data_IF_712809746985
#
_entry.id   IF_712809746985
#
_cell.length_a   1.000
_cell.length_b   1.000
_cell.length_c   1.000
_cell.angle_alpha   90.00
_cell.angle_beta   90.00
_cell.angle_gamma   90.00
#
_symmetry.space_group_name_H-M   'P 1'
#
loop_
_entity.id
_entity.type
_entity.pdbx_description
1 polymer ?
#
# COMPACT_ATOMS: atom_id res chain seq x y z
N UNK A 1 -9.67 15.30 -15.33
CA UNK A 1 -9.69 15.45 -13.74
C UNK A 1 -8.03 15.97 -13.48
N UNK A 2 -7.61 17.27 -14.53
CA UNK A 2 -6.67 17.20 -14.07
C UNK A 2 -6.01 17.81 -12.81
N UNK A 3 -4.89 16.91 -12.21
CA UNK A 3 -4.64 17.81 -10.64
C UNK A 3 -5.22 17.07 -9.26
N UNK A 4 -6.23 15.93 -9.78
CA UNK A 4 -6.55 15.58 -9.13
C UNK A 4 -6.07 14.09 -8.65
N UNK A 5 -5.87 14.17 -6.88
CA UNK A 5 -5.44 12.89 -6.44
C UNK A 5 -5.96 11.47 -6.82
N UNK A 6 -5.31 10.56 -7.21
CA UNK A 6 -6.29 9.19 -7.57
C UNK A 6 -6.17 8.33 -6.31
N UNK A 7 -6.66 8.75 -4.79
CA UNK A 7 -6.37 8.42 -4.06
C UNK A 7 -6.10 6.46 -3.57
N UNK A 8 -5.34 6.44 -4.29
CA UNK A 8 -4.76 5.21 -4.76
C UNK A 8 -3.63 5.04 -5.11
N UNK A 9 -2.39 4.09 -4.49
CA UNK A 9 -0.91 3.90 -4.86
C UNK A 9 -0.56 2.20 -5.59
N UNK A 10 0.32 1.91 -6.72
CA UNK A 10 0.45 1.09 -7.21
C UNK A 10 2.13 0.50 -6.74
N UNK A 11 1.97 -0.77 -6.14
CA UNK A 11 3.01 -1.66 -5.69
C UNK A 11 3.32 -2.21 -7.13
N UNK A 12 4.59 -1.66 -7.22
CA UNK A 12 5.56 -3.37 -8.29
C UNK A 12 6.02 -3.75 -7.66
N UNK A 13 5.71 -5.07 -7.22
CA UNK A 13 6.43 -6.25 -6.69
C UNK A 13 7.27 -7.15 -7.42
N UNK A 14 8.25 -7.64 -7.53
CA UNK A 14 9.04 -8.97 -7.71
C UNK A 14 10.52 -8.95 -7.54
N UNK A 15 11.32 -9.80 -8.43
CA UNK A 15 12.82 -9.90 -8.50
C UNK A 15 13.65 -8.37 -8.75
N UNK A 16 14.75 -8.28 -8.45
CA UNK A 16 15.57 -7.47 -8.98
C UNK A 16 16.47 -7.88 -10.51
N UNK A 17 16.48 -6.33 -11.04
CA UNK A 17 17.03 -7.22 -12.29
C UNK A 17 15.76 -7.11 -13.10
N UNK A 18 14.47 -7.07 -13.03
CA UNK A 18 13.55 -7.32 -13.63
C UNK A 18 12.70 -5.86 -14.49
N UNK A 19 13.32 -4.70 -14.61
CA UNK A 19 13.37 -3.41 -15.12
C UNK A 19 12.19 -2.58 -14.60
N UNK A 20 11.66 -2.93 -13.27
CA UNK A 20 10.92 -1.95 -12.48
C UNK A 20 11.31 -0.79 -12.55
N UNK A 21 12.47 -0.22 -11.93
CA UNK A 21 13.15 1.10 -11.80
C UNK A 21 13.04 2.14 -13.95
N UNK A 22 13.57 0.76 -14.49
CA UNK A 22 13.41 1.48 -16.13
C UNK A 22 11.85 1.93 -16.24
N UNK A 23 11.09 0.70 -15.89
CA UNK A 23 9.52 1.66 -15.79
C UNK A 23 9.36 3.08 -15.28
N UNK A 24 9.82 2.81 -13.78
CA UNK A 24 9.16 4.45 -13.16
C UNK A 24 10.00 5.85 -13.49
N UNK A 25 11.25 5.45 -14.57
CA UNK A 25 12.43 6.52 -14.69
C UNK A 25 11.38 6.93 -15.74
N UNK A 26 11.27 6.22 -16.93
CA UNK A 26 10.26 6.65 -17.69
C UNK A 26 9.30 7.94 -17.77
N UNK A 27 8.41 7.16 -16.48
CA UNK A 27 7.61 8.16 -15.91
C UNK A 27 7.53 9.73 -15.26
N UNK A 28 8.54 9.48 -14.51
CA UNK A 28 9.29 10.64 -13.70
C UNK A 28 10.26 11.54 -14.67
N UNK A 29 11.08 11.32 -15.92
CA UNK A 29 11.15 11.55 -16.96
C UNK A 29 10.06 12.67 -17.60
N UNK A 30 9.21 11.91 -18.02
CA UNK A 30 7.82 12.59 -18.43
C UNK A 30 7.81 13.45 -17.18
N UNK A 31 7.36 13.24 -16.23
CA UNK A 31 7.05 14.29 -14.97
C UNK A 31 8.23 15.29 -14.89
N UNK A 32 8.92 15.17 -15.31
CA UNK A 32 10.62 15.90 -14.70
C UNK A 32 10.12 17.53 -14.13
N UNK A 33 10.50 17.73 -12.74
CA UNK A 33 10.30 18.59 -12.11
C UNK A 33 9.04 18.07 -11.23
N UNK A 34 8.49 17.55 -11.53
CA UNK A 34 6.92 17.05 -11.04
C UNK A 34 7.03 15.87 -10.38
N UNK A 35 8.60 15.32 -10.45
CA UNK A 35 8.37 13.62 -10.45
C UNK A 35 9.35 13.53 -9.12
N UNK A 36 9.25 13.10 -7.87
CA UNK A 36 10.41 12.42 -6.97
C UNK A 36 10.96 11.09 -7.25
N UNK A 37 11.93 10.98 -7.64
CA UNK A 37 12.51 9.51 -8.12
C UNK A 37 13.66 9.18 -6.78
N UNK A 38 13.05 7.31 -6.29
CA UNK A 38 14.01 6.84 -5.67
C UNK A 38 14.10 6.96 -4.33
N UNK A 39 12.90 7.68 -3.07
CA UNK A 39 12.55 7.76 -2.13
C UNK A 39 12.50 6.09 -1.27
N UNK A 40 13.64 6.44 -0.50
CA UNK A 40 14.50 5.06 -0.34
C UNK A 40 13.88 4.92 1.42
N UNK A 41 13.52 6.10 2.05
CA UNK A 41 13.00 6.42 3.42
C UNK A 41 11.41 6.83 3.55
N UNK A 42 10.76 5.67 4.36
CA UNK A 42 9.30 6.58 5.11
C UNK A 42 9.51 7.64 5.99
N UNK A 43 10.24 7.83 6.59
CA UNK A 43 10.50 8.99 7.00
C UNK A 43 10.58 10.35 6.18
N UNK A 44 11.20 10.06 4.60
CA UNK A 44 11.00 11.56 3.79
C UNK A 44 9.71 11.41 3.09
N UNK A 45 8.20 10.55 3.78
CA UNK A 45 7.15 11.00 2.82
C UNK A 45 6.43 11.48 4.57
N UNK A 46 6.62 10.48 5.61
CA UNK A 46 5.84 10.83 6.66
C UNK A 46 6.55 11.50 7.73
N UNK A 47 7.97 12.07 7.90
CA UNK A 47 8.75 12.03 8.66
C UNK A 47 8.82 13.34 9.18
N UNK A 48 9.97 13.91 9.81
CA UNK A 48 9.88 15.50 10.27
C UNK A 48 10.64 16.59 9.23
N UNK A 49 10.68 15.87 8.05
CA UNK A 49 11.45 16.77 6.84
C UNK A 49 10.51 16.06 5.56
N UNK A 50 9.72 16.20 4.79
CA UNK A 50 8.62 15.63 4.20
C UNK A 50 8.68 16.96 2.50
N UNK A 51 9.95 17.53 2.24
CA UNK A 51 9.42 18.71 1.75
C UNK A 51 9.73 17.29 -0.41
N UNK A 52 10.52 16.64 0.35
CA UNK A 52 10.73 15.43 -1.02
C UNK A 52 9.09 15.23 -1.84
N UNK A 53 8.39 15.23 -1.20
CA UNK A 53 7.12 15.34 -1.73
C UNK A 53 6.26 16.37 -2.24
N UNK A 54 7.01 17.82 -1.56
CA UNK A 54 6.00 18.59 -2.00
C UNK A 54 5.99 19.51 -3.40
N UNK A 55 5.07 19.72 -3.78
CA UNK A 55 4.88 20.25 -4.81
C UNK A 55 5.04 18.47 -6.28
N UNK A 56 4.77 18.26 -6.10
CA UNK A 56 5.22 16.72 -6.75
C UNK A 56 3.84 16.26 -6.71
N UNK A 57 3.55 16.04 -8.38
CA UNK A 57 2.36 14.67 -8.99
C UNK A 57 2.85 13.46 -8.90
N UNK A 58 4.15 12.94 -8.40
CA UNK A 58 4.61 11.37 -9.00
C UNK A 58 5.84 11.23 -7.75
N UNK A 59 5.67 10.18 -7.14
CA UNK A 59 6.71 9.80 -5.96
C UNK A 59 6.91 8.43 -5.97
N UNK A 60 8.37 8.03 -6.14
CA UNK A 60 9.20 6.62 -6.68
C UNK A 60 9.56 6.35 -4.87
N UNK A 61 8.59 5.20 -4.41
CA UNK A 61 9.24 4.88 -2.77
C UNK A 61 9.74 3.59 -3.80
N UNK A 62 11.52 3.62 -3.61
CA UNK A 62 12.10 2.44 -3.99
C UNK A 62 12.55 1.60 -2.83
N UNK A 63 12.51 0.20 -2.65
CA UNK A 63 13.05 -0.57 -1.84
C UNK A 63 13.27 0.59 -0.09
N UNK A 64 11.94 0.53 0.05
CA UNK A 64 11.71 1.40 1.61
C UNK A 64 12.21 0.85 2.64
N UNK A 65 13.22 0.94 3.02
CA UNK A 65 13.97 0.64 4.00
C UNK A 65 12.85 0.84 5.65
N UNK A 66 12.63 -0.21 6.60
CA UNK A 66 11.93 0.06 7.33
C UNK A 66 10.39 -0.14 7.28
N UNK A 67 9.84 -0.72 5.90
CA UNK A 67 8.56 -1.19 5.92
C UNK A 67 8.66 -2.44 6.76
N UNK A 68 7.76 -2.97 7.65
CA UNK A 68 7.55 -3.75 8.90
C UNK A 68 6.80 -3.39 9.99
N UNK A 69 6.12 -4.86 10.74
CA UNK A 69 5.18 -4.49 11.91
C UNK A 69 5.90 -3.87 12.68
N UNK A 70 7.59 -3.35 13.23
CA UNK A 70 7.69 -2.39 13.97
C UNK A 70 7.58 -0.56 13.84
N UNK A 71 6.96 -0.51 12.79
CA UNK A 71 6.25 1.01 12.90
C UNK A 71 4.98 1.30 12.37
N UNK A 72 3.98 0.92 12.80
CA UNK A 72 2.49 0.90 12.57
C UNK A 72 2.23 1.92 11.93
N UNK A 73 3.08 3.55 12.88
CA UNK A 73 2.34 4.77 12.51
C UNK A 73 2.49 5.40 11.20
N UNK A 74 4.14 5.15 10.76
CA UNK A 74 4.71 5.07 9.44
C UNK A 74 3.47 4.72 8.48
N UNK A 75 2.75 3.29 8.40
CA UNK A 75 1.77 2.59 7.56
C UNK A 75 0.87 4.03 7.53
N UNK A 76 0.00 4.11 8.90
CA UNK A 76 -0.96 4.78 8.91
C UNK A 76 -1.20 6.43 8.14
N UNK A 77 -0.07 6.65 8.63
CA UNK A 77 0.42 8.36 7.88
C UNK A 77 1.18 8.18 6.27
N UNK A 78 1.60 7.07 5.70
CA UNK A 78 1.13 6.87 4.52
C UNK A 78 0.24 6.79 3.89
N UNK A 79 -1.01 6.40 4.27
CA UNK A 79 -2.22 6.35 3.94
C UNK A 79 -3.23 7.47 3.99
N UNK A 80 -2.50 8.11 5.04
CA UNK A 80 -2.90 9.78 4.89
C UNK A 80 -2.55 10.28 3.32
N UNK A 81 -1.07 10.59 3.67
CA UNK A 81 -0.50 10.84 2.52
C UNK A 81 -1.54 10.59 1.07
N UNK A 82 -1.91 9.06 1.22
CA UNK A 82 -2.30 8.76 -0.30
C UNK A 82 -4.00 9.09 -0.28
N UNK A 83 -4.96 9.43 0.81
CA UNK A 83 -5.84 10.41 0.80
C UNK A 83 -6.27 11.37 0.61
N UNK A 84 -5.69 11.98 1.76
CA UNK A 84 -5.72 13.38 1.97
C UNK A 84 -5.45 14.62 1.26
N UNK A 85 -6.51 15.73 1.13
CA UNK A 85 -6.34 16.77 -0.21
C UNK A 85 -5.08 17.43 0.57
N UNK A 86 -4.90 17.49 1.63
CA UNK A 86 -3.54 18.55 1.57
C UNK A 86 -2.76 17.79 3.14
N UNK A 87 -1.43 17.82 3.25
CA UNK A 87 -0.47 17.91 4.46
C UNK A 87 0.07 19.50 4.94
N UNK A 88 0.85 18.64 6.22
CA UNK A 88 1.80 19.53 6.90
C UNK A 88 3.31 19.64 6.39
N UNK A 89 3.85 20.58 5.75
CA UNK A 89 5.08 20.59 5.09
C UNK A 89 5.77 20.87 6.35
N UNK A 90 6.78 20.39 6.95
CA UNK A 90 8.05 20.71 8.11
C UNK A 90 9.48 20.26 7.19
N UNK A 91 9.54 21.79 6.82
CA UNK A 91 11.30 22.30 7.04
C UNK A 91 12.10 22.98 7.71
N UNK A 92 13.81 22.16 8.06
CA UNK A 92 14.32 22.41 8.58
C UNK A 92 14.46 24.40 8.78
N UNK A 93 14.32 25.14 9.72
CA UNK A 93 14.17 26.02 10.12
C UNK A 93 13.19 27.45 9.49
N UNK A 94 11.80 26.25 9.18
CA UNK A 94 10.68 26.91 8.29
C UNK A 94 10.05 26.69 9.21
N UNK A 95 8.59 27.90 9.29
CA UNK A 95 7.91 27.47 10.47
C UNK A 95 6.80 26.39 9.13
N UNK A 96 6.14 25.69 9.84
CA UNK A 96 5.78 24.59 9.38
C UNK A 96 4.38 25.40 8.69
N UNK A 97 3.76 24.67 7.47
CA UNK A 97 2.73 25.41 6.45
C UNK A 97 1.90 24.08 5.72
N UNK A 98 0.81 23.94 5.48
CA UNK A 98 -0.04 23.44 4.94
C UNK A 98 -0.02 23.39 3.71
N UNK A 99 -0.04 22.36 2.47
CA UNK A 99 0.71 22.44 1.23
C UNK A 99 -0.77 21.70 0.84
N UNK A 100 -1.48 21.59 -0.88
CA UNK A 100 -2.01 21.06 -1.44
C UNK A 100 -1.35 19.58 -1.66
N UNK A 101 -2.66 18.24 -1.47
CA UNK A 101 -1.49 17.27 -1.88
C UNK A 101 -2.05 16.67 -2.92
N UNK A 102 -1.29 16.77 -4.35
CA UNK A 102 -1.34 16.15 -5.65
C UNK A 102 -0.48 15.22 -5.56
N UNK A 103 -0.12 14.54 -5.05
CA UNK A 103 0.78 13.47 -5.09
C UNK A 103 0.63 12.21 -5.20
N UNK A 104 0.94 11.40 -6.35
CA UNK A 104 0.55 9.83 -6.30
C UNK A 104 1.78 9.07 -5.71
N UNK A 105 1.69 7.90 -5.76
CA UNK A 105 3.08 7.21 -4.66
C UNK A 105 2.71 5.86 -5.96
N UNK A 106 3.92 5.15 -6.12
CA UNK A 106 4.37 3.87 -7.11
C UNK A 106 5.21 3.17 -5.56
N UNK A 107 5.31 2.34 -5.16
CA UNK A 107 5.87 1.62 -4.51
C UNK A 107 6.64 0.90 -5.38
N UNK A 108 8.10 0.55 -5.47
CA UNK A 108 8.34 -0.80 -6.10
C UNK A 108 9.89 -1.62 -5.00
N UNK A 109 9.26 -2.33 -5.31
CA UNK A 109 10.16 -3.46 -3.73
C UNK A 109 9.84 -4.82 -4.40
N UNK A 110 11.20 -5.62 -4.18
CA UNK A 110 11.64 -6.60 -4.17
C UNK A 110 11.38 -7.87 -2.82
N UNK A 111 10.95 -7.14 -1.89
CA UNK A 111 10.08 -7.90 -0.58
C UNK A 111 8.21 -8.04 -1.22
N UNK A 112 8.15 -9.76 -0.49
CA UNK A 112 7.18 -10.33 -1.19
C UNK A 112 6.04 -9.98 -0.06
N UNK A 113 6.40 -9.29 0.86
CA UNK A 113 5.84 -8.22 1.97
C UNK A 113 5.96 -7.22 1.97
N UNK A 114 5.65 -6.43 1.21
CA UNK A 114 6.20 -5.38 1.38
C UNK A 114 5.34 -4.36 2.93
N UNK A 115 4.16 -3.78 2.66
CA UNK A 115 3.05 -3.41 3.35
C UNK A 115 2.20 -4.68 3.88
N UNK A 116 1.58 -4.31 5.08
CA UNK A 116 0.20 -4.70 5.84
C UNK A 116 -0.70 -4.06 5.03
N UNK A 117 -1.54 -5.43 4.12
CA UNK A 117 -2.64 -4.49 3.37
C UNK A 117 -4.00 -5.42 4.08
N UNK A 118 -4.77 -4.95 4.48
CA UNK A 118 -6.21 -5.27 5.10
C UNK A 118 -7.09 -5.37 3.95
N UNK A 119 -8.23 -6.97 4.56
CA UNK A 119 -8.66 -7.50 3.40
C UNK A 119 -9.87 -6.07 2.68
N UNK A 120 -10.63 -5.19 3.08
CA UNK A 120 -11.08 -4.25 2.72
C UNK A 120 -10.47 -3.10 2.47
N UNK A 121 -9.00 -3.05 2.11
CA UNK A 121 -8.30 -1.66 1.84
C UNK A 121 -8.62 -1.65 0.36
N UNK A 122 -9.15 -0.03 0.16
CA UNK A 122 -9.10 0.36 -1.32
C UNK A 122 -7.94 1.57 -1.71
N UNK A 123 -7.13 0.82 -0.83
CA UNK A 123 -5.80 1.95 -1.93
C UNK A 123 -4.55 1.91 -2.31
N UNK A 124 -4.33 -0.16 -1.90
CA UNK A 124 -2.80 -0.48 -2.81
C UNK A 124 -3.47 -1.48 -4.14
N UNK A 125 -3.24 -0.82 -5.00
CA UNK A 125 -2.96 -2.16 -6.40
C UNK A 125 -1.77 -3.02 -6.37
N UNK A 126 -1.93 -4.13 -6.24
CA UNK A 126 -0.57 -5.01 -6.50
C UNK A 126 -0.64 -6.00 -7.91
N UNK A 127 0.76 -5.17 -8.16
CA UNK A 127 1.11 -5.55 -9.43
C UNK A 127 2.54 -6.56 -9.85
N UNK A 128 1.89 -7.84 -9.46
CA UNK A 128 3.60 -8.83 -9.95
C UNK A 128 4.19 -8.87 -11.01
N UNK A 129 5.35 -8.25 -11.13
CA UNK A 129 6.13 -7.78 -12.12
C UNK A 129 7.24 -9.40 -12.76
N UNK A 130 6.86 -9.57 -14.18
CA UNK A 130 7.50 -10.60 -14.66
C UNK A 130 8.87 -10.75 -15.02
N UNK A 131 9.90 -12.03 -14.38
CA UNK A 131 11.00 -12.02 -14.25
C UNK A 131 11.31 -12.12 -16.42
N UNK A 132 10.64 -12.36 -16.82
CA UNK A 132 11.15 -12.58 -18.09
C UNK A 132 13.05 -12.05 -18.65
N UNK A 133 12.83 -11.04 -18.85
CA UNK A 133 13.73 -10.24 -19.43
C UNK A 133 14.45 -10.18 -17.79
N UNK A 134 14.62 -10.64 -17.07
CA UNK A 134 15.77 -10.86 -16.05
C UNK A 134 17.18 -11.48 -16.78
N UNK A 135 18.15 -10.38 -16.62
CA UNK A 135 19.36 -10.36 -17.10
C UNK A 135 20.10 -10.41 -18.14
N UNK A 136 19.13 -10.26 -19.22
CA UNK A 136 18.72 -9.36 -20.27
C UNK A 136 19.21 -8.28 -20.88
N UNK A 137 20.50 -8.22 -20.61
CA UNK A 137 21.39 -7.11 -21.23
C UNK A 137 20.86 -6.22 -22.55
N UNK A 138 21.14 -7.47 -23.67
CA UNK A 138 21.02 -7.03 -24.69
C UNK A 138 19.04 -6.02 -24.91
N UNK A 139 18.51 -6.82 -24.45
CA UNK A 139 16.63 -6.22 -24.58
C UNK A 139 16.97 -5.06 -23.81
N UNK A 140 17.45 -4.77 -22.16
CA UNK A 140 17.55 -3.48 -22.08
C UNK A 140 18.21 -2.73 -22.41
N UNK A 141 19.27 -2.51 -22.74
CA UNK A 141 20.29 -1.81 -23.85
C UNK A 141 18.79 -1.50 -24.89
N UNK A 142 18.81 -2.26 -25.72
CA UNK A 142 18.19 -2.23 -26.90
C UNK A 142 16.88 -1.14 -26.46
N UNK A 143 16.16 -1.04 -25.42
CA UNK A 143 15.10 -0.37 -24.87
C UNK A 143 15.71 0.79 -24.14
N UNK A 144 16.43 0.72 -23.31
CA UNK A 144 16.87 2.40 -22.93
C UNK A 144 17.68 3.14 -24.05
N UNK A 145 18.25 2.47 -24.76
CA UNK A 145 18.57 3.41 -26.38
C UNK A 145 17.35 3.89 -26.94
N UNK A 146 15.82 3.52 -27.36
CA UNK A 146 15.33 4.04 -27.99
C UNK A 146 14.26 5.23 -26.85
N UNK A 147 14.51 5.05 -26.27
CA UNK A 147 14.13 6.57 -24.94
C UNK A 147 14.91 7.82 -25.35
N UNK A 148 14.23 8.23 -26.93
CA UNK A 148 14.64 9.74 -27.71
C UNK A 148 13.72 10.59 -27.25
N UNK A 149 13.22 11.45 -28.00
CA UNK A 149 12.56 12.95 -27.81
C UNK A 149 11.08 12.14 -28.31
N UNK A 150 11.21 11.68 -29.96
CA UNK A 150 10.11 10.98 -30.49
C UNK A 150 9.29 9.74 -29.65
N UNK A 151 9.75 9.30 -28.32
CA UNK A 151 9.40 7.90 -27.61
C UNK A 151 8.50 8.72 -26.79
N UNK A 152 9.48 10.31 -26.04
CA UNK A 152 7.93 10.71 -24.97
C UNK A 152 7.59 11.52 -25.71
N UNK A 153 7.34 12.14 -27.03
CA UNK A 153 6.51 12.90 -27.32
C UNK A 153 5.03 11.51 -27.52
N UNK A 154 5.54 10.84 -28.64
CA UNK A 154 4.74 9.68 -28.25
C UNK A 154 3.80 8.95 -27.15
N UNK A 155 4.72 9.02 -26.14
CA UNK A 155 3.90 8.68 -24.83
C UNK A 155 3.41 9.50 -24.14
N UNK A 156 3.94 10.71 -24.48
CA UNK A 156 2.58 12.13 -23.87
C UNK A 156 1.61 11.83 -24.82
N UNK A 157 1.44 12.05 -25.88
CA UNK A 157 -0.11 11.98 -26.88
C UNK A 157 -0.45 10.66 -26.47
N UNK A 158 0.05 9.38 -26.32
CA UNK A 158 -0.79 8.30 -26.24
C UNK A 158 -1.44 9.05 -24.58
N UNK A 159 -1.05 9.33 -23.44
CA UNK A 159 -1.61 9.63 -21.97
C UNK A 159 -2.69 10.76 -22.45
N UNK A 160 -2.58 11.74 -23.45
CA UNK A 160 -3.16 12.91 -23.41
C UNK A 160 -4.36 12.36 -24.26
N UNK A 161 -4.53 11.55 -25.09
CA UNK A 161 -5.35 10.86 -26.05
C UNK A 161 -6.10 9.81 -24.93
N UNK A 162 -6.15 9.40 -24.11
CA UNK A 162 -6.02 7.76 -23.29
C UNK A 162 -7.57 8.26 -22.94
N UNK A 163 -8.72 8.24 -23.29
CA UNK A 163 -9.84 8.54 -22.51
C UNK A 163 -10.11 7.76 -21.37
N UNK A 164 -10.56 8.66 -20.36
CA UNK A 164 -10.26 8.20 -19.02
C UNK A 164 -11.76 8.34 -18.24
N UNK A 165 -12.96 8.80 -19.01
CA UNK A 165 -14.05 8.76 -18.75
C UNK A 165 -14.73 8.13 -17.49
N UNK A 166 -14.33 6.92 -17.91
CA UNK A 166 -15.24 5.94 -17.53
C UNK A 166 -14.17 4.87 -16.12
N UNK A 167 -12.83 5.96 -15.94
CA UNK A 167 -11.66 4.92 -15.22
C UNK A 167 -11.63 5.65 -13.91
N UNK A 168 -12.17 4.85 -12.65
CA UNK A 168 -12.09 4.64 -11.22
C UNK A 168 -11.27 4.32 -10.79
N UNK A 169 -10.03 5.03 -10.55
CA UNK A 169 -8.71 4.58 -9.73
C UNK A 169 -9.35 3.91 -8.46
N UNK A 170 -10.47 3.98 -7.75
CA UNK A 170 -10.72 3.10 -6.13
C UNK A 170 -11.30 1.90 -6.48
N UNK A 171 -11.74 1.61 -8.45
CA UNK A 171 -11.97 0.23 -8.64
C UNK A 171 -10.35 -0.55 -8.36
N UNK A 172 -10.00 -1.26 -7.87
CA UNK A 172 -8.68 -1.75 -7.48
C UNK A 172 -9.01 -3.12 -7.68
N UNK A 173 -8.23 -3.82 -8.64
CA UNK A 173 -7.88 -5.21 -8.83
C UNK A 173 -7.64 -5.83 -8.08
N UNK A 174 -8.50 -7.22 -7.51
CA UNK A 174 -7.66 -8.30 -6.43
C UNK A 174 -7.09 -9.12 -6.95
N UNK A 175 -5.46 -9.25 -7.29
CA UNK A 175 -4.49 -9.83 -7.78
C UNK A 175 -4.30 -10.86 -7.02
N UNK A 176 -3.26 -11.83 -7.32
CA UNK A 176 -3.08 -13.21 -6.67
C UNK A 176 -2.10 -12.29 -5.71
N UNK A 177 -0.96 -11.74 -5.56
CA UNK A 177 -0.13 -10.86 -5.01
C UNK A 177 -0.62 -10.62 -4.16
N UNK A 178 -1.99 -9.33 -4.25
CA UNK A 178 -2.59 -8.58 -2.83
C UNK A 178 -3.23 -9.66 -2.13
N UNK A 179 -4.18 -10.77 -2.99
CA UNK A 179 -4.49 -11.77 -1.57
C UNK A 179 -3.10 -12.34 -0.92
N UNK A 180 -1.98 -12.57 -1.32
CA UNK A 180 -1.27 -13.40 -1.03
C UNK A 180 -0.61 -11.93 0.50
N UNK A 181 -0.45 -10.96 0.02
CA UNK A 181 -0.36 -10.09 1.03
C UNK A 181 -1.26 -10.26 2.14
N UNK A 182 -2.49 -9.41 1.67
CA UNK A 182 -3.75 -9.85 2.63
C UNK A 182 -3.71 -10.99 3.90
N UNK A 183 -3.53 -12.00 3.18
CA UNK A 183 -3.17 -13.58 4.06
C UNK A 183 -2.41 -13.21 4.38
N UNK A 184 -1.07 -12.96 4.47
CA UNK A 184 0.81 -12.52 5.02
C UNK A 184 -0.22 -11.48 5.95
N UNK A 185 -1.13 -10.57 6.04
CA UNK A 185 -1.58 -9.68 6.86
C UNK A 185 -2.57 -9.80 7.92
N UNK A 186 -2.87 -11.37 7.44
CA UNK A 186 -4.08 -11.77 8.84
C UNK A 186 -3.19 -11.38 10.16
N UNK A 187 -4.48 -10.90 11.14
CA UNK A 187 -4.12 -11.02 12.80
C UNK A 187 -3.92 -12.07 13.39
N UNK A 188 -3.18 -12.16 14.73
CA UNK A 188 -3.23 -13.47 15.11
C UNK A 188 -4.99 -13.86 16.10
N UNK A 189 -5.02 -13.26 15.95
CA UNK A 189 -7.00 -12.92 16.32
C UNK A 189 -7.97 -13.54 15.17
N UNK A 190 -7.45 -13.01 14.12
CA UNK A 190 -8.33 -13.33 12.89
C UNK A 190 -8.06 -14.85 12.52
N UNK A 191 -6.49 -15.18 12.59
CA UNK A 191 -5.86 -17.07 12.36
C UNK A 191 -6.75 -17.66 13.32
N UNK A 192 -6.35 -17.21 14.95
CA UNK A 192 -7.67 -17.96 15.74
C UNK A 192 -9.02 -18.19 15.03
N UNK A 193 -9.89 -17.09 14.71
CA UNK A 193 -10.92 -17.37 14.02
C UNK A 193 -11.35 -17.97 13.22
N UNK A 194 -10.34 -17.86 11.99
CA UNK A 194 -10.04 -19.01 10.79
C UNK A 194 -9.95 -20.53 10.97
N UNK A 195 -8.54 -20.33 12.55
CA UNK A 195 -8.58 -21.81 12.64
C UNK A 195 -9.78 -22.59 13.63
N UNK A 196 -10.36 -21.97 14.09
CA UNK A 196 -11.68 -22.22 14.95
C UNK A 196 -13.09 -21.82 14.06
N UNK A 197 -13.23 -21.82 13.37
CA UNK A 197 -14.39 -21.18 12.24
C UNK A 197 -15.67 -21.91 12.48
N UNK A 198 -15.65 -23.82 12.79
CA UNK A 198 -16.91 -23.65 13.02
C UNK A 198 -16.83 -24.41 14.24
N UNK A 199 -16.33 -24.08 15.31
CA UNK A 199 -16.54 -23.49 16.73
C UNK A 199 -17.47 -22.52 16.81
N UNK A 200 -16.61 -21.42 16.34
CA UNK A 200 -17.43 -20.00 16.58
C UNK A 200 -18.59 -19.73 15.88
N UNK A 201 -19.19 -20.38 14.51
CA UNK A 201 -20.52 -20.76 13.62
C UNK A 201 -21.45 -21.21 14.71
N UNK A 202 -20.84 -22.24 15.64
CA UNK A 202 -21.83 -22.97 16.64
C UNK A 202 -21.74 -23.49 17.36
N UNK A 203 -20.97 -21.87 17.97
CA UNK A 203 -21.29 -21.64 19.07
C UNK A 203 -20.38 -21.99 20.42
N UNK A 204 -19.66 -21.38 20.82
CA UNK A 204 -18.37 -21.28 21.44
C UNK A 204 -18.07 -20.87 23.05
N UNK A 205 -18.15 -21.31 24.24
CA UNK A 205 -17.96 -20.44 25.51
C UNK A 205 -16.29 -19.97 25.87
N UNK A 206 -16.71 -18.99 26.27
CA UNK A 206 -15.84 -17.86 26.21
C UNK A 206 -14.66 -18.02 26.75
N UNK A 207 -14.32 -18.83 28.13
CA UNK A 207 -13.71 -19.84 28.30
C UNK A 207 -12.42 -20.66 27.86
N UNK A 208 -13.31 -21.19 26.54
CA UNK A 208 -12.33 -22.04 25.48
C UNK A 208 -11.70 -20.94 24.76
N UNK A 209 -12.46 -19.97 24.14
CA UNK A 209 -12.09 -19.19 23.41
C UNK A 209 -10.84 -18.57 24.05
N UNK A 210 -10.67 -18.04 25.28
CA UNK A 210 -9.78 -17.47 25.92
C UNK A 210 -8.30 -18.26 26.05
N UNK A 211 -8.73 -19.86 25.92
CA UNK A 211 -7.77 -20.24 26.09
C UNK A 211 -6.84 -20.79 24.71
N UNK A 212 -7.04 -20.49 23.45
CA UNK A 212 -6.98 -20.03 21.90
C UNK A 212 -6.05 -18.90 21.83
N UNK A 213 -6.19 -17.64 22.89
CA UNK A 213 -4.90 -16.36 22.36
C UNK A 213 -3.56 -16.38 22.63
N UNK A 214 -3.77 -15.73 21.14
CA UNK A 214 -1.78 -15.95 21.19
C UNK A 214 -1.28 -15.45 21.95
N UNK A 215 0.24 -16.48 22.17
CA UNK A 215 0.76 -16.03 23.64
C UNK A 215 1.15 -14.90 23.83
N UNK A 216 1.78 -14.39 22.71
CA UNK A 216 2.13 -12.98 22.60
C UNK A 216 1.11 -11.34 23.37
N UNK A 217 -0.09 -11.76 22.94
CA UNK A 217 -1.36 -11.24 23.33
C UNK A 217 -1.64 -10.67 24.71
N UNK A 218 -1.99 -9.97 25.55
CA UNK A 218 -2.62 -9.49 26.86
C UNK A 218 -3.99 -10.12 26.72
N UNK A 219 -4.38 -10.89 27.57
CA UNK A 219 -5.95 -11.31 27.63
C UNK A 219 -7.27 -10.44 27.07
N UNK A 220 -6.98 -9.13 27.89
CA UNK A 220 -7.78 -7.79 27.60
C UNK A 220 -7.95 -7.25 26.44
N UNK A 221 -6.84 -7.27 25.60
CA UNK A 221 -6.37 -6.74 24.24
C UNK A 221 -7.20 -7.54 22.98
N UNK A 222 -7.18 -9.34 23.83
CA UNK A 222 -7.23 -10.06 22.90
C UNK A 222 -8.82 -10.44 23.09
N UNK A 223 -9.03 -10.27 24.37
CA UNK A 223 -11.44 -10.38 24.58
C UNK A 223 -11.46 -9.01 23.53
N UNK A 224 -10.80 -8.00 23.35
CA UNK A 224 -11.60 -6.82 22.91
C UNK A 224 -11.32 -7.06 21.38
N UNK A 225 -10.76 -7.52 20.99
CA UNK A 225 -10.36 -7.88 19.49
C UNK A 225 -11.37 -8.95 18.93
N UNK A 226 -11.77 -9.95 19.30
CA UNK A 226 -12.69 -10.97 19.97
C UNK A 226 -14.32 -10.35 19.71
N UNK A 227 -14.32 -9.67 20.80
CA UNK A 227 -15.52 -9.26 20.98
C UNK A 227 -16.42 -8.19 19.69
N UNK A 228 -15.17 -7.08 19.01
CA UNK A 228 -15.06 -6.99 17.97
C UNK A 228 -15.90 -7.01 16.19
N UNK A 229 -15.00 -8.81 16.45
CA UNK A 229 -15.52 -9.41 15.62
C UNK A 229 -16.99 -10.69 15.36
N UNK A 230 -16.80 -10.87 16.77
CA UNK A 230 -17.87 -11.70 17.26
C UNK A 230 -18.32 -11.49 18.40
N UNK A 231 -20.17 -11.63 18.07
CA UNK A 231 -20.87 -11.61 19.18
C UNK A 231 -20.77 -12.40 20.15
N UNK A 232 -21.31 -11.78 21.59
CA UNK A 232 -21.30 -12.13 23.08
C UNK A 232 -22.19 -12.30 23.56
N UNK A 233 -22.97 -13.64 23.42
CA UNK A 233 -24.40 -13.95 23.80
C UNK A 233 -24.66 -14.69 25.33
N UNK A 234 -25.18 -13.97 26.21
CA UNK A 234 -25.27 -14.77 27.42
C UNK A 234 -26.12 -16.04 27.54
N UNK A 235 -26.46 -17.01 28.03
CA UNK A 235 -27.15 -17.89 27.85
C UNK A 235 -27.79 -17.88 29.45
N UNK A 236 -28.63 -17.79 29.80
CA UNK A 236 -29.26 -18.43 30.80
C UNK A 236 -29.95 -19.49 30.70
N UNK A 237 -30.16 -20.23 31.69
CA UNK A 237 -31.17 -21.84 32.31
C UNK A 237 -32.26 -21.38 32.09
N UNK A 238 -32.75 -20.60 31.04
CA UNK A 238 -34.43 -20.35 30.23
C UNK A 238 -34.64 -19.56 29.30
N UNK A 239 -35.30 -20.22 28.28
CA UNK A 239 -34.70 -19.88 27.13
C UNK A 239 -34.79 -18.06 26.66
N UNK A 240 -33.72 -17.62 25.70
CA UNK A 240 -34.00 -15.70 24.87
C UNK A 240 -34.31 -15.04 25.63
N UNK A 241 -33.27 -13.55 25.50
CA UNK A 241 -33.60 -12.58 24.56
C UNK A 241 -32.49 -12.33 24.16
N UNK A 242 -32.15 -11.45 22.94
CA UNK A 242 -31.18 -10.36 22.35
C UNK A 242 -30.14 -10.20 22.54
#
# INVERSE_FOLDING_TARGET
NIGKKTETSIILQGLQGIGKNVFTNVLCELLTGYSSKNITDIDDFVGKFNTAIENKMLAIANEMKNFGESRMSNMDALKSIITESSFEINEKYVPKHEVENVVNIMIVTNNIYPLKIENSDRRYVVCECSPDHRGDLAYFTTLCNSFDEDFYNNLFTFFMTRDISQFNPRNIPMTQAKKDIIKASVSPVDDVIISHFKSFRDGVTCNIVEGWKPQEMKLKNYQLAIKNICERVRKTSGGERK
#
